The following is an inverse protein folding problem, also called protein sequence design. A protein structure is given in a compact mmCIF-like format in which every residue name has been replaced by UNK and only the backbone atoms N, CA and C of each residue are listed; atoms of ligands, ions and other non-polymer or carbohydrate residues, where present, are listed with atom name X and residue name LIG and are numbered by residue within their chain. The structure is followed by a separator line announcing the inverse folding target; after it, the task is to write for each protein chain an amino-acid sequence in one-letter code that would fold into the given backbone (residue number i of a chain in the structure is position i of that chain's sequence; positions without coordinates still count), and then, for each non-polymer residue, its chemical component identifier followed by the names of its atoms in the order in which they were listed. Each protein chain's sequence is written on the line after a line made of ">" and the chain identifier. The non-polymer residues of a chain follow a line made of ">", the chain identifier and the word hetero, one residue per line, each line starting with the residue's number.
data_IF_799657677011
#
_entry.id   IF_799657677011
#
_cell.length_a   1.000
_cell.length_b   1.000
_cell.length_c   1.000
_cell.angle_alpha   90.00
_cell.angle_beta   90.00
_cell.angle_gamma   90.00
#
_symmetry.space_group_name_H-M   'P 1'
#
loop_
_entity.id
_entity.type
_entity.pdbx_description
1 polymer ?
#
# COMPACT_ATOMS: atom_id res chain seq x y z
N UNK A 1 -15.21 -20.68 -1.78
CA UNK A 1 -14.14 -20.10 -1.25
C UNK A 1 -14.46 -19.28 -0.19
N UNK A 2 -13.95 -19.15 0.92
CA UNK A 2 -14.03 -18.27 1.98
C UNK A 2 -13.91 -16.47 1.59
N UNK A 3 -15.10 -15.85 1.97
CA UNK A 3 -15.03 -14.55 1.81
C UNK A 3 -14.13 -13.84 2.09
N UNK A 4 -13.36 -13.06 1.75
CA UNK A 4 -12.50 -11.85 2.31
C UNK A 4 -12.87 -10.98 2.44
N UNK A 5 -12.84 -10.60 4.10
CA UNK A 5 -13.44 -9.71 4.57
C UNK A 5 -12.20 -8.24 4.86
N UNK A 6 -12.46 -7.30 4.19
CA UNK A 6 -12.27 -6.09 4.35
C UNK A 6 -12.70 -5.02 5.09
N UNK A 7 -11.64 -4.60 6.32
CA UNK A 7 -12.34 -3.71 7.28
C UNK A 7 -11.01 -2.70 7.69
N UNK A 8 -11.39 -1.74 8.47
CA UNK A 8 -10.83 -0.89 9.05
C UNK A 8 -10.01 -1.50 9.99
N UNK A 9 -8.44 -0.97 10.32
CA UNK A 9 -7.18 -1.31 10.69
C UNK A 9 -7.76 -0.55 12.39
N UNK A 10 -7.48 -1.37 13.31
CA UNK A 10 -7.60 -1.13 14.44
C UNK A 10 -5.73 -1.17 15.49
N UNK A 11 -6.01 -0.55 16.48
CA UNK A 11 -4.33 -0.44 17.02
C UNK A 11 -3.76 -1.85 17.07
N UNK A 12 -5.05 -2.53 17.72
CA UNK A 12 -4.61 -4.06 17.87
C UNK A 12 -3.66 -4.86 16.65
N UNK A 13 -4.46 -4.38 14.90
CA UNK A 13 -3.73 -4.87 13.91
C UNK A 13 -2.43 -4.21 13.91
N UNK A 14 -1.84 -3.74 14.65
CA UNK A 14 -0.53 -2.84 14.21
C UNK A 14 0.88 -4.20 14.26
N UNK A 15 0.74 -5.63 15.75
CA UNK A 15 1.77 -6.49 14.94
C UNK A 15 1.33 -7.09 13.33
N UNK A 16 0.48 -7.44 13.19
CA UNK A 16 -0.08 -8.23 11.63
C UNK A 16 0.26 -7.64 10.36
N UNK A 17 0.12 -5.71 11.04
CA UNK A 17 0.26 -5.38 9.72
C UNK A 17 2.06 -5.34 9.73
N UNK A 18 2.62 -5.10 10.58
CA UNK A 18 4.17 -4.81 10.25
C UNK A 18 5.07 -5.71 9.89
N UNK A 19 4.26 -6.75 10.45
CA UNK A 19 4.80 -8.54 9.97
C UNK A 19 4.41 -8.54 8.80
N UNK A 20 3.64 -8.17 7.94
CA UNK A 20 2.85 -8.46 6.30
C UNK A 20 3.91 -7.21 5.69
N UNK A 21 4.00 -5.66 6.23
CA UNK A 21 5.04 -5.26 5.71
C UNK A 21 6.57 -5.25 5.70
N UNK A 22 7.42 -5.95 6.46
CA UNK A 22 8.34 -6.53 6.92
C UNK A 22 8.35 -7.78 5.81
N UNK A 23 7.55 -8.58 5.86
CA UNK A 23 7.62 -9.42 5.12
C UNK A 23 7.03 -9.26 3.09
N UNK A 24 6.65 -8.58 2.95
CA UNK A 24 6.79 -8.22 1.89
C UNK A 24 7.95 -7.03 1.00
N UNK A 25 7.95 -6.67 1.90
CA UNK A 25 9.44 -5.71 1.43
C UNK A 25 10.14 -6.70 0.89
N UNK A 26 10.71 -7.58 2.19
CA UNK A 26 12.17 -8.95 2.21
C UNK A 26 11.71 -9.52 1.20
N UNK A 27 10.75 -10.24 0.50
CA UNK A 27 10.62 -10.70 -0.21
C UNK A 27 10.17 -10.12 -1.71
N UNK A 28 9.46 -9.56 -2.03
CA UNK A 28 8.80 -8.41 -3.02
C UNK A 28 10.43 -7.81 -3.14
N UNK A 29 11.20 -7.55 -2.93
CA UNK A 29 11.82 -6.01 -3.24
C UNK A 29 13.43 -6.79 -3.45
N UNK A 30 13.68 -7.78 -3.36
CA UNK A 30 15.02 -8.71 -3.69
C UNK A 30 15.18 -8.17 -4.78
N UNK A 31 16.74 -7.35 -5.12
CA UNK A 31 17.19 -7.41 -6.90
C UNK A 31 16.69 -6.03 -7.12
N UNK A 32 15.55 -5.32 -6.01
CA UNK A 32 15.48 -4.11 -6.29
C UNK A 32 16.02 -2.93 -5.28
N UNK A 33 15.78 -3.37 -3.96
CA UNK A 33 16.71 -2.60 -3.03
C UNK A 33 17.09 -3.53 -2.28
N UNK A 34 18.38 -2.60 -2.09
CA UNK A 34 19.82 -3.65 -1.32
C UNK A 34 19.53 -4.51 -0.15
N UNK A 35 20.09 -5.52 -0.65
CA UNK A 35 19.50 -6.70 0.61
C UNK A 35 20.31 -6.31 2.25
N UNK A 36 21.02 -5.45 2.45
CA UNK A 36 21.80 -5.14 3.66
C UNK A 36 20.36 -4.17 4.20
N UNK A 37 19.67 -2.96 3.40
CA UNK A 37 18.47 -2.60 3.66
C UNK A 37 17.55 -3.46 4.28
N UNK A 38 17.37 -4.39 3.01
CA UNK A 38 16.20 -5.17 3.36
C UNK A 38 16.10 -6.08 4.90
N UNK A 39 17.44 -6.97 4.55
CA UNK A 39 17.79 -8.01 6.08
C UNK A 39 17.83 -6.82 7.50
N UNK A 40 18.09 -5.82 7.64
CA UNK A 40 17.83 -4.95 8.13
C UNK A 40 16.62 -4.75 8.64
N UNK A 41 15.54 -4.43 8.08
CA UNK A 41 13.92 -4.29 8.52
C UNK A 41 13.69 -5.41 9.66
N UNK A 42 13.50 -4.77 10.98
CA UNK A 42 12.57 -4.56 12.13
C UNK A 42 11.15 -4.99 12.27
N UNK A 43 10.75 -6.00 12.42
CA UNK A 43 8.78 -5.99 12.86
C UNK A 43 8.63 -5.65 13.77
N UNK A 44 9.97 -5.38 14.64
CA UNK A 44 9.25 -4.56 16.37
C UNK A 44 9.37 -3.00 15.90
N UNK A 45 10.32 -2.68 15.47
CA UNK A 45 10.18 -1.17 14.79
C UNK A 45 9.17 -0.82 13.93
N UNK A 46 8.76 -2.26 12.92
CA UNK A 46 7.95 -1.33 12.07
C UNK A 46 6.18 -1.02 13.41
N UNK A 47 6.21 -2.51 13.79
CA UNK A 47 5.10 -1.89 14.63
C UNK A 47 5.15 -1.05 15.50
N UNK A 48 6.15 -0.64 16.21
CA UNK A 48 5.69 0.54 16.93
C UNK A 48 5.42 2.19 16.22
N UNK A 49 5.80 2.06 14.80
CA UNK A 49 5.95 2.83 14.17
C UNK A 49 3.58 2.99 13.53
N UNK A 50 3.49 1.57 13.33
CA UNK A 50 2.42 1.31 13.01
C UNK A 50 1.30 1.74 14.15
N UNK A 51 1.44 1.36 15.48
CA UNK A 51 0.76 1.83 16.69
C UNK A 51 0.94 3.31 16.91
N UNK A 52 1.65 4.06 16.39
CA UNK A 52 1.85 5.24 16.69
C UNK A 52 0.61 5.80 15.26
N UNK A 53 0.90 5.36 14.14
CA UNK A 53 -0.21 6.08 13.07
C UNK A 53 -1.26 5.94 13.28
N UNK A 54 -1.55 4.36 13.83
CA UNK A 54 -2.81 3.96 14.05
C UNK A 54 -3.61 4.59 15.13
N UNK A 55 -2.78 4.87 16.20
CA UNK A 55 -3.34 5.64 17.46
C UNK A 55 -3.15 7.61 17.31
N UNK A 56 -2.52 8.23 16.57
CA UNK A 56 -2.88 9.61 16.66
C UNK A 56 -4.14 9.76 15.74
N UNK A 57 -4.59 10.59 16.52
CA UNK A 57 -6.09 11.46 15.82
C UNK A 57 -5.47 11.87 14.25
N UNK A 58 -4.56 12.73 14.81
CA UNK A 58 -4.06 13.84 13.48
C UNK A 58 -4.29 13.09 12.37
N UNK A 59 -3.38 11.66 11.94
CA UNK A 59 -3.42 11.31 11.08
C UNK A 59 -4.18 10.99 10.12
N UNK A 60 -3.85 11.50 9.15
CA UNK A 60 -5.30 11.87 7.40
C UNK A 60 -5.42 10.19 6.77
N UNK A 61 -4.38 9.45 7.02
CA UNK A 61 -3.61 8.33 6.19
C UNK A 61 -5.00 7.21 7.22
N UNK A 62 -5.65 6.73 6.41
CA UNK A 62 -6.83 5.83 6.53
C UNK A 62 -5.92 4.10 6.43
N UNK A 63 -6.33 2.87 7.00
CA UNK A 63 -5.72 1.96 6.80
C UNK A 63 -6.59 0.68 6.95
N UNK A 64 -6.98 -0.18 5.70
CA UNK A 64 -8.23 -0.94 5.74
C UNK A 64 -7.28 -2.58 5.89
N UNK A 65 -7.34 -3.23 6.62
CA UNK A 65 -7.06 -4.81 6.31
C UNK A 65 -7.81 -6.16 6.03
N UNK A 66 -6.94 -6.84 5.95
CA UNK A 66 -7.97 -8.04 5.16
C UNK A 66 -7.27 -9.66 6.20
N UNK A 67 -8.20 -9.95 6.84
CA UNK A 67 -8.03 -10.83 8.14
C UNK A 67 -8.11 -12.57 7.46
N UNK A 68 -7.56 -13.24 7.78
CA UNK A 68 -7.89 -14.65 7.34
C UNK A 68 -7.09 -15.74 8.31
N UNK A 69 -8.12 -16.18 8.73
CA UNK A 69 -8.11 -17.10 10.29
C UNK A 69 -7.38 -16.48 11.29
N UNK A 70 -7.60 -15.68 11.61
CA UNK A 70 -7.17 -14.49 12.57
C UNK A 70 -5.82 -14.27 12.24
N UNK A 71 -5.46 -13.87 11.12
CA UNK A 71 -4.25 -13.28 11.03
C UNK A 71 -4.58 -12.45 10.05
N UNK A 72 -3.57 -10.83 9.87
CA UNK A 72 -3.86 -9.92 8.45
C UNK A 72 -3.04 -10.89 7.26
N UNK A 73 -3.87 -10.67 6.38
CA UNK A 73 -3.31 -11.30 5.04
C UNK A 73 -2.63 -9.89 4.33
N UNK A 74 -2.93 -9.04 4.42
CA UNK A 74 -3.03 -7.79 3.96
C UNK A 74 -3.77 -6.84 4.11
N UNK A 75 -2.81 -5.43 3.90
CA UNK A 75 -3.07 -4.16 4.27
C UNK A 75 -3.60 -3.18 3.27
N UNK A 76 -3.88 -2.16 2.70
CA UNK A 76 -3.67 -0.95 2.00
C UNK A 76 -3.91 0.41 3.20
N UNK A 77 -3.48 1.28 2.74
CA UNK A 77 -3.39 2.69 3.21
C UNK A 77 -3.91 3.74 2.01
N UNK A 78 -4.82 4.74 2.83
CA UNK A 78 -5.75 5.73 1.52
C UNK A 78 -5.45 6.79 2.19
N UNK A 79 -5.20 7.94 1.34
CA UNK A 79 -4.64 9.59 1.26
C UNK A 79 -6.12 9.80 1.06
N UNK A 80 -7.18 11.23 1.32
CA UNK A 80 -7.85 11.80 0.46
C UNK A 80 -7.63 12.89 -0.09
N UNK A 81 -6.23 12.97 0.13
CA UNK A 81 -5.52 14.71 -0.74
C UNK A 81 -4.27 13.99 -0.82
N UNK A 82 -3.99 13.57 -2.48
CA UNK A 82 -3.08 13.24 -2.81
C UNK A 82 -1.35 14.63 -2.38
N UNK A 83 -0.28 13.45 -1.79
CA UNK A 83 1.54 14.53 -1.06
C UNK A 83 1.84 15.15 -2.28
N UNK A 84 1.54 14.66 -3.56
CA UNK A 84 2.45 14.68 -4.51
C UNK A 84 2.31 17.11 -5.03
N UNK A 85 3.00 17.36 -5.07
CA UNK A 85 3.19 18.87 -5.39
C UNK A 85 2.52 18.98 -6.39
N UNK A 86 2.29 18.15 -7.54
CA UNK A 86 1.46 18.96 -8.63
C UNK A 86 0.12 18.58 -8.65
N UNK A 87 -0.05 18.00 -7.39
CA UNK A 87 -1.91 17.27 -7.04
C UNK A 87 -3.11 18.27 -7.35
N UNK A 88 -3.84 18.19 -8.64
CA UNK A 88 -5.05 18.85 -8.71
C UNK A 88 -6.36 18.51 -7.22
N UNK A 89 -6.81 19.43 -6.89
CA UNK A 89 -8.11 19.24 -6.19
C UNK A 89 -8.73 17.51 -6.59
N UNK A 90 -9.42 16.82 -5.98
CA UNK A 90 -10.05 15.91 -5.89
C UNK A 90 -8.69 14.35 -6.80
N UNK A 91 -7.74 14.79 -6.32
CA UNK A 91 -6.68 13.46 -6.20
C UNK A 91 -6.16 13.29 -5.32
N UNK A 92 -6.47 11.60 -4.42
CA UNK A 92 -6.41 10.82 -3.79
C UNK A 92 -4.70 10.29 -3.93
N UNK A 93 -4.42 9.86 -3.01
CA UNK A 93 -3.20 8.70 -2.83
C UNK A 93 -3.43 7.50 -2.20
N UNK A 94 -2.61 6.55 -2.70
CA UNK A 94 -2.72 5.25 -2.10
C UNK A 94 -1.23 4.94 -1.55
N UNK A 95 -0.64 5.30 -0.47
CA UNK A 95 0.44 5.53 -0.09
C UNK A 95 1.25 3.96 0.09
N UNK A 96 0.44 2.72 0.77
CA UNK A 96 0.60 1.45 0.35
C UNK A 96 -0.05 0.77 0.28
N UNK A 97 0.10 -0.39 -0.38
CA UNK A 97 -0.40 -1.71 -0.33
C UNK A 97 0.10 -3.30 -0.48
N UNK A 98 0.37 -3.81 0.43
CA UNK A 98 0.97 -5.17 0.96
C UNK A 98 -0.02 -6.39 1.12
N UNK A 99 0.46 -7.55 0.65
CA UNK A 99 0.46 -8.68 1.15
C UNK A 99 0.88 -9.79 1.71
N UNK A 100 0.59 -10.34 2.42
CA UNK A 100 1.84 -11.75 3.11
C UNK A 100 1.70 -12.23 1.97
N UNK A 101 3.28 -12.55 1.36
CA UNK A 101 4.25 -13.68 0.76
C UNK A 101 3.11 -14.69 0.33
N UNK A 102 2.75 -15.47 1.42
CA UNK A 102 2.33 -16.96 0.92
C UNK A 102 0.55 -16.15 0.36
N UNK A 103 0.25 -15.48 1.19
CA UNK A 103 -1.36 -15.21 0.03
C UNK A 103 -1.23 -14.26 -1.43
N UNK A 104 -0.25 -14.40 -2.03
CA UNK A 104 -0.14 -13.46 -3.22
C UNK A 104 -0.57 -14.41 -4.46
N UNK A 105 -1.31 -13.70 -5.07
CA UNK A 105 -2.30 -14.43 -6.15
C UNK A 105 -3.47 -15.20 -5.67
N UNK A 106 -4.02 -15.03 -4.23
CA UNK A 106 -5.09 -15.39 -3.74
C UNK A 106 -6.49 -14.23 -4.01
N UNK A 107 -5.76 -13.52 -4.33
CA UNK A 107 -7.03 -12.35 -4.27
C UNK A 107 -6.97 -11.38 -3.13
N UNK A 108 -6.39 -11.81 -1.95
CA UNK A 108 -6.55 -10.56 -1.25
C UNK A 108 -6.01 -9.36 -1.65
N UNK A 109 -4.96 -9.03 -2.55
CA UNK A 109 -4.69 -7.41 -2.88
C UNK A 109 -5.59 -6.92 -3.85
N UNK A 110 -6.74 -7.48 -4.48
CA UNK A 110 -7.62 -7.42 -5.50
C UNK A 110 -8.51 -6.85 -4.49
N UNK A 111 -9.45 -7.65 -3.56
CA UNK A 111 -10.25 -7.01 -2.65
C UNK A 111 -9.39 -5.86 -1.84
N UNK A 112 -8.52 -5.50 -1.40
CA UNK A 112 -8.46 -4.19 -0.69
C UNK A 112 -7.87 -3.04 -1.67
N UNK A 113 -7.65 -3.69 -2.84
CA UNK A 113 -7.52 -2.79 -4.24
C UNK A 113 -9.36 -2.03 -3.89
N UNK A 114 -10.02 -3.44 -4.62
CA UNK A 114 -11.38 -2.90 -5.02
C UNK A 114 -12.50 -1.85 -3.73
N UNK A 115 -11.99 -2.36 -2.12
CA UNK A 115 -12.37 -0.89 -1.25
C UNK A 115 -11.79 0.02 -1.49
N UNK A 116 -10.37 -0.09 -0.92
CA UNK A 116 -9.62 0.80 -1.30
C UNK A 116 -10.09 2.35 -1.83
N UNK A 117 -10.51 2.19 -3.45
CA UNK A 117 -10.99 2.67 -4.70
C UNK A 117 -12.59 3.54 -4.56
N UNK A 118 -13.60 1.94 -3.88
CA UNK A 118 -14.84 2.58 -3.53
C UNK A 118 -14.59 3.72 -2.62
N UNK A 119 -13.93 3.27 -1.14
CA UNK A 119 -13.89 4.63 -0.46
C UNK A 119 -13.58 5.90 -0.76
N UNK A 120 -12.42 5.92 -1.45
CA UNK A 120 -11.92 6.91 -1.98
C UNK A 120 -13.23 7.92 -3.09
N UNK A 121 -13.86 7.28 -3.80
CA UNK A 121 -15.15 7.56 -4.79
C UNK A 121 -16.27 8.24 -3.84
N UNK A 122 -16.37 7.43 -2.71
CA UNK A 122 -17.13 7.74 -1.89
C UNK A 122 -17.10 8.95 -1.02
N UNK A 123 -15.75 9.27 -0.92
CA UNK A 123 -15.04 10.59 -0.53
C UNK A 123 -14.89 11.66 -1.12
N UNK A 124 -15.17 11.25 -2.07
CA UNK A 124 -15.21 12.79 -3.08
C UNK A 124 -13.97 12.78 -4.42
N UNK A 125 -12.96 12.03 -4.01
CA UNK A 125 -11.81 11.20 -5.34
C UNK A 125 -12.17 11.41 -6.36
N UNK A 126 -11.61 12.22 -7.37
CA UNK A 126 -11.55 11.65 -9.05
C UNK A 126 -10.45 11.29 -9.35
N UNK A 127 -9.83 11.35 -9.16
CA UNK A 127 -8.49 10.42 -9.62
C UNK A 127 -7.78 10.30 -8.12
N UNK A 128 -6.88 8.93 -8.20
CA UNK A 128 -6.08 8.43 -7.30
C UNK A 128 -4.68 8.45 -7.97
N UNK A 129 -3.47 8.10 -7.34
CA UNK A 129 -2.05 8.49 -7.76
C UNK A 129 -1.60 7.41 -6.70
N UNK A 130 -0.71 6.75 -7.15
CA UNK A 130 0.45 5.82 -6.21
C UNK A 130 1.54 5.53 -6.60
N UNK A 131 2.70 5.48 -6.25
CA UNK A 131 4.06 5.28 -6.38
C UNK A 131 4.90 3.50 -6.43
N UNK A 132 5.26 3.44 -7.44
CA UNK A 132 5.72 1.83 -7.91
C UNK A 132 6.93 2.03 -7.94
N UNK A 133 7.87 1.17 -7.25
CA UNK A 133 9.44 0.84 -7.80
C UNK A 133 9.49 0.58 -9.54
N UNK A 134 10.36 1.24 -10.31
CA UNK A 134 9.89 0.77 -11.70
C UNK A 134 10.25 -0.68 -11.89
N UNK A 135 11.04 -1.13 -11.29
CA UNK A 135 11.72 -2.63 -11.78
C UNK A 135 10.54 -3.57 -10.58
N UNK A 136 9.86 -2.94 -10.14
CA UNK A 136 8.86 -4.25 -9.54
C UNK A 136 7.65 -4.42 -10.88
N UNK A 137 8.36 -5.28 -11.67
CA UNK A 137 7.61 -5.56 -12.62
C UNK A 137 5.94 -6.03 -12.26
N UNK A 138 5.90 -7.16 -10.87
CA UNK A 138 5.04 -8.01 -10.39
C UNK A 138 3.64 -6.40 -10.23
N UNK A 139 4.66 -5.14 -9.22
CA UNK A 139 3.41 -4.44 -8.65
C UNK A 139 2.82 -3.69 -9.52
N UNK A 140 3.43 -3.73 -10.82
CA UNK A 140 2.85 -2.61 -12.33
C UNK A 140 2.17 -3.48 -12.83
N UNK A 141 2.52 -4.42 -12.90
CA UNK A 141 1.36 -5.60 -14.06
C UNK A 141 -0.06 -5.71 -13.06
N UNK A 142 0.01 -5.93 -11.34
CA UNK A 142 -1.17 -5.51 -10.48
C UNK A 142 -1.78 -4.60 -10.61
N UNK A 143 -0.89 -3.27 -10.79
CA UNK A 143 -1.59 -1.99 -10.73
C UNK A 143 -1.98 -1.86 -12.09
N UNK A 144 -1.99 -2.26 -13.26
CA UNK A 144 -1.93 -2.24 -14.77
C UNK A 144 -3.29 -2.72 -14.72
N UNK A 145 -3.44 -3.87 -14.15
CA UNK A 145 -4.82 -5.12 -13.36
C UNK A 145 -5.60 -4.35 -13.24
N UNK A 146 -5.81 -3.11 -12.42
CA UNK A 146 -6.31 -2.40 -11.74
C UNK A 146 -6.96 -1.11 -12.10
N UNK A 147 -6.09 -0.84 -13.44
CA UNK A 147 -6.61 0.49 -14.31
C UNK A 147 -5.79 1.38 -14.21
N UNK A 148 -4.80 0.95 -13.36
CA UNK A 148 -3.51 2.10 -13.36
C UNK A 148 -3.05 2.49 -14.59
N UNK A 149 -2.09 3.96 -15.01
CA UNK A 149 -1.19 3.97 -15.88
C UNK A 149 -0.48 4.81 -15.82
N UNK A 150 1.11 4.65 -16.17
CA UNK A 150 1.72 5.45 -15.76
C UNK A 150 1.89 7.10 -16.58
N UNK A 151 1.54 8.39 -15.56
CA UNK A 151 1.67 9.37 -15.79
C UNK A 151 3.01 9.89 -16.32
N UNK A 152 3.89 9.40 -16.79
CA UNK A 152 5.30 10.25 -16.62
C UNK A 152 6.13 10.81 -15.70
N UNK A 153 5.39 10.92 -14.62
CA UNK A 153 6.39 11.14 -13.60
C UNK A 153 6.80 10.35 -12.85
N UNK A 154 8.88 10.33 -12.71
CA UNK A 154 9.73 9.48 -12.22
C UNK A 154 10.26 10.26 -11.06
N UNK A 155 10.91 9.44 -9.76
CA UNK A 155 11.64 10.03 -9.07
C UNK A 155 12.62 9.10 -8.40
N UNK A 156 13.70 8.98 -7.81
CA UNK A 156 14.23 8.10 -6.97
C UNK A 156 14.06 8.63 -5.51
N UNK A 157 13.76 7.59 -4.94
CA UNK A 157 13.47 7.63 -3.34
C UNK A 157 15.78 7.51 -2.74
N UNK A 158 15.47 8.54 -2.12
CA UNK A 158 16.89 8.41 -1.76
C UNK A 158 17.28 7.82 -0.45
N UNK A 159 16.69 7.11 0.20
CA UNK A 159 16.92 6.98 1.38
C UNK A 159 17.48 4.97 1.18
N UNK A 160 16.55 4.73 -0.70
CA UNK A 160 16.76 3.48 -1.10
C UNK A 160 17.61 3.72 -2.10
N UNK A 161 17.83 4.23 -2.99
CA UNK A 161 18.44 4.55 -4.43
C UNK A 161 17.83 4.19 -5.58
N UNK A 162 16.92 3.70 -5.46
CA UNK A 162 15.71 2.89 -6.05
C UNK A 162 15.04 4.05 -7.06
N UNK A 163 15.06 3.92 -8.27
CA UNK A 163 13.94 4.82 -9.29
C UNK A 163 12.21 4.41 -8.74
N UNK A 164 11.25 4.83 -8.86
CA UNK A 164 9.67 4.38 -8.54
C UNK A 164 9.47 5.69 -9.77
N UNK A 165 7.82 5.01 -10.46
CA UNK A 165 7.41 5.54 -11.14
C UNK A 165 6.21 5.69 -10.61
N UNK A 166 5.17 7.48 -10.84
CA UNK A 166 3.69 7.39 -10.68
C UNK A 166 2.40 6.88 -11.81
N UNK A 167 2.25 6.34 -11.07
CA UNK A 167 1.01 5.14 -11.98
C UNK A 167 -0.71 6.42 -11.34
N UNK A 168 -1.58 6.43 -12.13
CA UNK A 168 -2.49 7.31 -11.98
C UNK A 168 -3.95 6.31 -12.48
N UNK A 169 -4.90 6.54 -11.81
CA UNK A 169 -6.26 5.98 -12.11
C UNK A 169 -7.17 6.97 -12.21
N UNK A 170 -8.01 7.38 -13.09
CA UNK A 170 -9.54 8.53 -12.52
C UNK A 170 -10.30 7.41 -12.40
N UNK A 171 -11.08 8.02 -11.34
CA UNK A 171 -12.31 7.32 -10.35
C UNK A 171 -13.63 8.17 -11.24
N UNK A 172 -15.02 7.35 -11.07
CA UNK A 172 -16.17 7.68 -11.74
C UNK A 172 -16.60 6.12 -11.91
#
# INVERSE_FOLDING_TARGET
>A
MREVQVRPATPNDAPGIARVHVAAWQVGYRGIVADEVLDALSVDDRMLTWLGDLTDPANEISTLVVEDDGRIAGFVSVLGVSRDEDAVPGTAEIPALYVDPPRWRSGVGRALMEVALAALVAAGASEVTLWVFEENERGRAFYAAAGFKPDGERAVREDIGAPEIRLTRLLG
#
